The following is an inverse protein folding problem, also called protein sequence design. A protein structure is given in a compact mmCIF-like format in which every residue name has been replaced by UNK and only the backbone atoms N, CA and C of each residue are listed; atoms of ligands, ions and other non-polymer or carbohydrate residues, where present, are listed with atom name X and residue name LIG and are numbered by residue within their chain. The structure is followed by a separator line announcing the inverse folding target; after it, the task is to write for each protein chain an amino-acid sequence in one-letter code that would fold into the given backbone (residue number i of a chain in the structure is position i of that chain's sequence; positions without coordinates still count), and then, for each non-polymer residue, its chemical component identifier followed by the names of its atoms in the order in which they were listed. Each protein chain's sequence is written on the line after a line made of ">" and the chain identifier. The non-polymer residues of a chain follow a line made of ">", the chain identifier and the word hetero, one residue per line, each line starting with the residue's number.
data_IF_602052406281
#
_entry.id   IF_602052406281
#
_cell.length_a   1.000
_cell.length_b   1.000
_cell.length_c   1.000
_cell.angle_alpha   90.00
_cell.angle_beta   90.00
_cell.angle_gamma   90.00
#
_symmetry.space_group_name_H-M   'P 1'
#
loop_
_entity.id
_entity.type
_entity.pdbx_description
1 polymer ?
#
# COMPACT_ATOMS: atom_id res chain seq x y z
N UNK A 1 -38.27 34.80 9.08
CA UNK A 1 -38.98 33.21 8.91
C UNK A 1 -38.84 33.21 7.25
N UNK A 2 -38.45 33.30 6.33
CA UNK A 2 -37.58 32.91 5.12
C UNK A 2 -36.36 32.34 4.71
N UNK A 3 -35.69 32.41 5.61
CA UNK A 3 -34.30 31.68 5.43
C UNK A 3 -34.02 30.42 5.46
N UNK A 4 -35.00 29.52 5.59
CA UNK A 4 -35.07 28.28 6.03
C UNK A 4 -36.47 27.34 5.11
N UNK A 5 -36.60 28.44 3.88
CA UNK A 5 -37.62 27.67 3.12
C UNK A 5 -36.99 26.98 2.02
N UNK A 6 -35.85 27.25 1.33
CA UNK A 6 -35.46 26.33 0.08
C UNK A 6 -35.02 24.97 1.18
N UNK A 7 -34.59 24.99 2.45
CA UNK A 7 -34.33 23.54 2.71
C UNK A 7 -35.59 22.48 3.29
N UNK A 8 -36.47 23.90 3.49
CA UNK A 8 -37.68 22.62 4.13
C UNK A 8 -38.57 22.17 2.88
N UNK A 9 -38.26 23.31 1.64
CA UNK A 9 -39.04 22.34 0.70
C UNK A 9 -38.44 21.67 -0.12
N UNK A 10 -36.85 21.72 -0.22
CA UNK A 10 -36.24 20.71 -0.95
C UNK A 10 -36.20 19.49 -0.06
N UNK A 11 -35.74 19.34 1.09
CA UNK A 11 -36.20 17.67 1.83
C UNK A 11 -37.30 17.37 1.83
N UNK A 12 -38.57 17.93 2.07
CA UNK A 12 -40.15 17.84 1.52
C UNK A 12 -39.86 16.82 -0.07
N UNK A 13 -39.49 17.39 -0.86
CA UNK A 13 -39.53 16.80 -2.35
C UNK A 13 -38.94 15.68 -2.39
N UNK A 14 -37.49 15.36 -1.48
CA UNK A 14 -37.47 14.29 -1.63
C UNK A 14 -38.01 13.31 -0.32
N UNK A 15 -38.50 13.32 0.35
CA UNK A 15 -39.41 12.45 1.27
C UNK A 15 -40.99 12.00 0.48
N UNK A 16 -41.64 13.42 -0.46
CA UNK A 16 -42.84 13.11 -0.92
C UNK A 16 -43.09 11.72 -1.79
N UNK A 17 -43.77 10.65 -1.04
CA UNK A 17 -44.36 9.49 -1.57
C UNK A 17 -45.38 9.94 -3.14
N UNK A 18 -45.77 10.79 -3.54
CA UNK A 18 -46.87 10.96 -4.48
C UNK A 18 -46.74 10.58 -6.33
N UNK A 19 -47.08 9.30 -5.73
CA UNK A 19 -47.65 8.56 -7.45
C UNK A 19 -46.96 8.62 -8.93
N UNK A 20 -46.02 8.65 -8.79
CA UNK A 20 -45.02 8.70 -10.25
C UNK A 20 -43.60 7.70 -10.02
N UNK A 21 -44.22 6.59 -9.78
CA UNK A 21 -42.95 5.66 -9.78
C UNK A 21 -41.66 5.69 -10.45
N UNK A 22 -41.55 6.66 -11.37
CA UNK A 22 -40.85 6.51 -12.45
C UNK A 22 -39.34 7.29 -11.73
N UNK A 23 -40.09 8.58 -11.41
CA UNK A 23 -39.13 9.81 -10.64
C UNK A 23 -38.26 9.42 -9.32
N UNK A 24 -39.42 8.56 -8.91
CA UNK A 24 -38.62 8.22 -7.58
C UNK A 24 -37.98 6.76 -7.93
N UNK A 25 -38.10 5.93 -8.94
CA UNK A 25 -37.17 4.99 -8.82
C UNK A 25 -35.53 5.40 -9.68
N UNK A 26 -35.86 6.43 -10.71
CA UNK A 26 -34.70 7.15 -11.09
C UNK A 26 -33.71 7.57 -9.68
N UNK A 27 -34.44 8.54 -9.29
CA UNK A 27 -33.68 9.18 -7.59
C UNK A 27 -33.07 8.01 -7.06
N UNK A 28 -34.19 6.98 -6.85
CA UNK A 28 -33.49 5.71 -5.97
C UNK A 28 -32.34 5.23 -6.34
N UNK A 29 -32.33 5.05 -8.00
CA UNK A 29 -30.49 4.75 -8.46
C UNK A 29 -29.84 5.55 -8.96
N UNK A 30 -29.91 6.99 -8.64
CA UNK A 30 -28.98 7.43 -8.46
C UNK A 30 -28.48 7.49 -6.59
N UNK A 31 -28.93 7.56 -6.15
CA UNK A 31 -29.03 7.29 -4.17
C UNK A 31 -27.76 5.84 -4.33
N UNK A 32 -28.29 5.05 -5.47
CA UNK A 32 -27.92 3.33 -4.95
C UNK A 32 -26.41 3.08 -6.00
N UNK A 33 -26.66 4.22 -7.01
CA UNK A 33 -25.43 4.56 -7.83
C UNK A 33 -23.97 4.90 -7.05
N UNK A 34 -24.64 6.31 -6.34
CA UNK A 34 -23.47 7.06 -5.48
C UNK A 34 -23.17 5.98 -4.23
N UNK A 35 -24.21 5.80 -3.39
CA UNK A 35 -23.62 4.81 -2.48
C UNK A 35 -22.45 3.40 -2.74
N UNK A 36 -22.62 3.07 -4.06
CA UNK A 36 -21.74 1.88 -4.36
C UNK A 36 -20.45 2.86 -5.38
N UNK A 37 -20.65 3.65 -5.31
CA UNK A 37 -19.26 4.29 -6.14
C UNK A 37 -18.57 4.43 -4.87
N UNK A 38 -18.84 4.81 -3.62
CA UNK A 38 -18.58 5.17 -2.46
C UNK A 38 -18.30 4.06 -1.67
N UNK A 39 -18.75 3.06 -1.66
CA UNK A 39 -18.76 1.55 -1.21
C UNK A 39 -17.03 1.42 -1.60
N UNK A 40 -17.61 1.20 -2.75
CA UNK A 40 -16.04 0.41 -3.81
C UNK A 40 -14.77 1.42 -3.70
N UNK A 41 -15.17 2.96 -3.54
CA UNK A 41 -13.89 3.23 -3.34
C UNK A 41 -13.08 3.28 -2.32
N UNK A 42 -13.76 2.89 -1.14
CA UNK A 42 -13.62 2.51 0.35
C UNK A 42 -13.20 1.35 0.61
N UNK A 43 -13.46 -0.06 0.51
CA UNK A 43 -13.29 -0.80 0.20
C UNK A 43 -11.97 -1.46 -0.78
N UNK A 44 -12.00 -0.50 -1.66
CA UNK A 44 -10.23 -1.09 -2.68
C UNK A 44 -9.55 -0.48 -1.96
N UNK A 45 -9.61 1.46 -1.47
CA UNK A 45 -8.45 1.72 -0.66
C UNK A 45 -8.02 0.89 0.49
N UNK A 46 -8.92 0.59 1.52
CA UNK A 46 -8.89 0.05 2.58
C UNK A 46 -8.07 -1.38 2.20
N UNK A 47 -8.24 -2.13 1.25
CA UNK A 47 -7.73 -3.65 1.12
C UNK A 47 -6.12 -3.56 0.20
N UNK A 48 -6.11 -1.91 -0.76
CA UNK A 48 -4.44 -1.58 -1.09
C UNK A 48 -3.42 -1.30 0.48
N UNK A 49 -4.53 -0.81 1.50
CA UNK A 49 -3.43 -0.12 2.44
C UNK A 49 -3.02 -1.18 3.55
N UNK A 50 -4.25 -2.48 3.50
CA UNK A 50 -4.10 -3.82 3.84
C UNK A 50 -2.88 -4.09 3.61
N UNK A 51 -2.83 -4.59 2.32
CA UNK A 51 -1.58 -5.08 1.19
C UNK A 51 -0.42 -4.54 2.06
N UNK A 52 -0.55 -2.57 1.43
CA UNK A 52 0.49 -2.13 1.77
C UNK A 52 1.61 -2.54 3.40
N UNK A 53 0.47 -2.09 4.17
CA UNK A 53 1.02 -2.60 5.27
C UNK A 53 1.51 -3.95 5.72
N UNK A 54 0.58 -4.65 4.96
CA UNK A 54 1.56 -6.21 5.27
C UNK A 54 2.63 -6.79 4.41
N UNK A 55 3.17 -6.12 3.68
CA UNK A 55 4.42 -5.85 2.87
C UNK A 55 5.39 -5.20 3.54
N UNK A 56 4.95 -4.39 3.73
CA UNK A 56 5.83 -3.41 4.70
C UNK A 56 6.47 -3.81 5.82
N UNK A 57 5.29 -4.52 7.08
CA UNK A 57 6.16 -5.11 8.09
C UNK A 57 6.46 -6.43 7.90
N UNK A 58 6.30 -7.37 6.63
CA UNK A 58 6.85 -8.36 6.70
C UNK A 58 8.68 -8.32 5.61
N UNK A 59 8.44 -7.02 4.85
CA UNK A 59 9.93 -6.49 4.69
C UNK A 59 11.01 -5.83 5.63
N UNK A 60 10.18 -5.33 6.51
CA UNK A 60 10.62 -4.30 7.39
C UNK A 60 11.02 -5.41 8.27
N UNK A 61 10.66 -6.57 9.44
CA UNK A 61 10.76 -7.93 9.86
C UNK A 61 12.45 -8.16 9.64
N UNK A 62 12.94 -8.40 8.24
CA UNK A 62 13.76 -9.48 8.06
C UNK A 62 15.34 -8.16 7.07
N UNK A 63 14.43 -7.26 6.70
CA UNK A 63 16.00 -6.38 6.16
C UNK A 63 16.34 -5.28 7.58
N UNK A 64 17.78 -4.62 7.70
CA UNK A 64 18.09 -3.83 8.52
C UNK A 64 17.31 -2.45 8.21
N UNK A 65 17.32 -1.58 9.23
CA UNK A 65 16.31 -0.61 9.18
C UNK A 65 17.43 0.38 8.34
N UNK A 66 18.30 0.71 8.91
CA UNK A 66 19.23 1.43 8.47
C UNK A 66 21.12 0.72 8.38
N UNK A 67 21.26 1.16 7.10
CA UNK A 67 22.96 0.26 6.72
C UNK A 67 23.97 2.33 7.19
N UNK A 68 24.86 1.67 7.70
CA UNK A 68 25.86 2.62 7.32
C UNK A 68 26.91 2.23 7.52
N UNK A 69 27.65 2.82 5.82
CA UNK A 69 28.88 1.81 5.45
C UNK A 69 29.63 3.10 5.52
N UNK A 70 31.50 2.41 6.34
CA UNK A 70 32.74 3.21 6.60
C UNK A 70 33.41 3.09 5.44
N UNK A 71 33.77 4.36 5.43
CA UNK A 71 35.16 4.76 4.39
C UNK A 71 36.24 3.67 4.23
N UNK A 72 36.63 3.33 5.33
CA UNK A 72 37.57 2.29 6.14
C UNK A 72 36.97 1.23 6.27
N UNK A 73 37.17 0.10 6.32
CA UNK A 73 37.03 -1.10 6.94
C UNK A 73 37.65 -1.06 8.63
N UNK A 74 36.41 -1.31 9.41
CA UNK A 74 36.38 -0.77 11.19
C UNK A 74 36.66 -2.35 12.05
N UNK A 75 37.45 -1.92 12.84
CA UNK A 75 37.02 -3.69 13.63
C UNK A 75 36.37 -3.89 14.46
N UNK A 76 35.85 -4.71 15.52
CA UNK A 76 34.68 -5.49 16.05
C UNK A 76 34.59 -4.39 17.40
N UNK A 77 35.79 -4.11 17.95
CA UNK A 77 35.81 -2.68 19.20
C UNK A 77 35.45 -1.62 18.71
N UNK A 78 35.54 -0.81 17.43
CA UNK A 78 34.93 0.06 17.18
C UNK A 78 33.60 -0.12 16.91
N UNK A 79 32.82 -1.23 16.25
CA UNK A 79 31.52 -1.62 16.74
C UNK A 79 30.69 -1.57 17.84
N UNK A 80 31.45 -2.58 18.59
CA UNK A 80 30.83 -2.02 20.42
C UNK A 80 31.09 -0.82 20.51
N UNK A 81 32.22 0.23 20.67
CA UNK A 81 31.98 1.52 21.00
C UNK A 81 30.91 2.23 20.35
N UNK A 82 30.46 2.38 19.32
CA UNK A 82 29.68 2.88 18.27
C UNK A 82 28.19 2.35 18.94
N UNK A 83 27.96 0.87 19.23
CA UNK A 83 26.93 0.51 19.91
C UNK A 83 26.48 0.66 21.15
N UNK A 84 27.74 0.45 21.98
CA UNK A 84 27.22 1.56 23.05
C UNK A 84 26.78 2.91 23.19
N UNK A 85 27.46 3.41 22.24
CA UNK A 85 26.54 4.85 22.17
C UNK A 85 25.80 5.23 22.09
N UNK A 86 25.10 4.34 20.30
CA UNK A 86 23.63 4.45 19.96
C UNK A 86 22.88 3.99 20.83
N UNK A 87 23.10 2.96 21.68
CA UNK A 87 22.37 2.17 22.29
C UNK A 87 22.08 3.24 23.96
N UNK A 88 23.19 4.60 24.58
CA UNK A 88 22.94 5.14 25.60
C UNK A 88 22.51 6.29 25.44
N UNK A 89 22.58 7.14 23.98
CA UNK A 89 22.01 8.07 23.67
C UNK A 89 21.09 8.39 22.70
N UNK A 90 20.30 6.94 22.24
CA UNK A 90 18.92 6.81 21.36
C UNK A 90 18.06 5.70 21.83
N UNK A 91 16.82 5.88 22.46
CA UNK A 91 16.14 4.95 22.50
C UNK A 91 15.57 4.47 21.44
N UNK A 92 15.95 5.10 20.23
CA UNK A 92 15.05 4.44 18.81
C UNK A 92 15.36 3.08 18.06
N UNK A 93 17.50 2.88 18.95
CA UNK A 93 17.73 1.72 18.11
C UNK A 93 17.63 0.71 19.27
N UNK A 94 17.23 -0.21 18.84
CA UNK A 94 17.22 -1.42 19.47
C UNK A 94 18.81 -2.26 19.51
N UNK A 95 19.34 -2.34 18.36
CA UNK A 95 20.59 -3.51 17.86
C UNK A 95 21.21 -2.73 16.57
N UNK A 96 22.57 -2.90 16.89
CA UNK A 96 23.69 -2.44 16.32
C UNK A 96 24.30 -3.66 15.65
N UNK A 97 24.61 -3.88 14.87
CA UNK A 97 25.56 -5.59 13.88
C UNK A 97 26.03 -5.21 13.35
N UNK A 98 27.11 -5.87 13.49
CA UNK A 98 28.54 -5.49 12.06
C UNK A 98 27.76 -5.89 10.68
N UNK A 99 28.14 -5.56 9.51
CA UNK A 99 28.09 -5.68 8.43
C UNK A 99 28.98 -5.93 7.31
N UNK A 100 28.89 -7.29 6.91
CA UNK A 100 29.56 -7.89 5.94
C UNK A 100 28.56 -8.45 4.35
N UNK A 101 28.65 -7.59 3.34
CA UNK A 101 27.78 -7.74 2.57
C UNK A 101 28.36 -7.44 1.12
N UNK A 102 27.46 -8.31 -0.04
CA UNK A 102 28.16 -8.07 -1.26
C UNK A 102 27.33 -8.44 -2.61
N UNK A 103 27.11 -7.87 -3.59
CA UNK A 103 26.67 -8.54 -5.18
C UNK A 103 28.17 -9.46 -5.18
N UNK A 104 27.10 -10.79 -5.78
CA UNK A 104 27.75 -12.14 -5.92
C UNK A 104 26.88 -12.21 -7.20
N UNK A 105 27.55 -13.59 -7.90
CA UNK A 105 26.80 -14.02 -8.96
C UNK A 105 26.69 -16.30 -8.16
N UNK A 106 25.95 -16.45 -8.41
CA UNK A 106 25.88 -17.47 -8.24
C UNK A 106 25.47 -18.55 -9.13
N UNK A 107 26.17 -19.45 -9.65
CA UNK A 107 26.12 -20.28 -10.32
C UNK A 107 26.21 -21.91 -10.31
N UNK A 108 24.83 -22.76 -10.54
CA UNK A 108 25.22 -23.92 -10.72
C UNK A 108 24.17 -24.39 -12.30
N UNK A 109 25.43 -25.46 -12.41
CA UNK A 109 25.37 -25.82 -14.05
C UNK A 109 25.28 -24.90 -15.02
N UNK A 110 24.74 -24.74 -16.45
CA UNK A 110 23.91 -23.37 -16.84
C UNK A 110 23.08 -22.47 -16.42
N UNK A 111 23.10 -22.62 -15.27
CA UNK A 111 22.19 -21.19 -14.38
C UNK A 111 22.78 -20.39 -13.85
N UNK A 112 22.10 -18.93 -13.81
CA UNK A 112 23.12 -18.04 -12.97
C UNK A 112 21.76 -17.20 -12.63
N UNK A 113 22.11 -16.88 -11.23
CA UNK A 113 21.41 -15.56 -10.53
C UNK A 113 22.10 -14.83 -9.46
N UNK A 114 22.05 -13.21 -10.13
CA UNK A 114 22.45 -12.35 -8.97
C UNK A 114 22.17 -12.05 -8.02
N UNK A 115 22.91 -12.37 -6.79
CA UNK A 115 22.45 -12.17 -5.08
C UNK A 115 23.23 -10.91 -4.85
N UNK A 116 22.56 -10.92 -3.35
CA UNK A 116 23.49 -9.67 -2.52
C UNK A 116 23.66 -11.06 -1.47
N UNK A 117 24.92 -11.34 -1.18
CA UNK A 117 25.59 -12.22 -0.06
C UNK A 117 25.99 -11.31 1.00
N UNK A 118 24.99 -11.55 1.99
CA UNK A 118 25.16 -11.12 3.35
C UNK A 118 25.77 -12.31 4.89
N UNK A 119 26.95 -11.42 5.12
CA UNK A 119 27.24 -12.36 6.33
C UNK A 119 27.05 -12.31 7.50
N UNK A 120 25.91 -13.29 8.34
CA UNK A 120 25.41 -13.36 9.82
C UNK A 120 26.31 -14.04 10.16
N UNK A 121 25.85 -13.48 11.87
CA UNK A 121 25.99 -15.08 12.65
C UNK A 121 24.69 -15.46 13.29
N UNK A 122 24.83 -16.93 13.88
CA UNK A 122 23.36 -17.24 14.06
C UNK A 122 22.99 -16.58 15.86
N UNK A 123 23.61 -15.67 16.28
CA UNK A 123 23.39 -15.19 17.24
C UNK A 123 22.81 -14.03 17.37
N UNK A 124 22.61 -12.83 16.19
CA UNK A 124 22.35 -12.16 15.31
C UNK A 124 20.84 -12.12 15.63
N UNK A 125 20.18 -10.90 15.66
CA UNK A 125 18.95 -10.30 15.76
C UNK A 125 18.34 -11.29 14.03
N UNK A 126 19.04 -10.50 12.97
CA UNK A 126 19.21 -10.96 11.82
C UNK A 126 18.97 -12.33 11.82
N UNK A 127 19.55 -13.29 11.90
CA UNK A 127 19.40 -14.98 11.90
C UNK A 127 18.38 -15.32 12.51
N UNK A 128 17.85 -14.88 13.68
CA UNK A 128 16.78 -15.34 14.50
C UNK A 128 15.49 -14.88 13.65
N UNK A 129 15.39 -13.87 12.87
CA UNK A 129 14.26 -13.39 12.10
C UNK A 129 14.88 -14.46 10.70
N UNK A 130 15.45 -14.64 10.34
CA UNK A 130 15.88 -15.73 9.38
C UNK A 130 14.78 -17.10 9.53
N UNK A 131 15.15 -17.00 10.83
CA UNK A 131 15.27 -18.59 11.40
C UNK A 131 13.81 -18.95 11.26
N UNK A 132 12.77 -18.16 11.39
CA UNK A 132 10.91 -17.78 11.42
C UNK A 132 10.59 -18.00 9.91
N UNK A 133 11.52 -17.76 9.16
CA UNK A 133 10.98 -17.58 7.68
C UNK A 133 11.27 -19.87 6.82
N UNK A 134 12.53 -20.19 7.43
CA UNK A 134 13.30 -21.36 6.88
C UNK A 134 12.10 -22.21 6.62
N UNK A 135 12.07 -22.87 5.13
CA UNK A 135 11.48 -23.66 4.57
C UNK A 135 11.85 -25.37 4.43
N UNK A 136 13.56 -25.24 4.04
CA UNK A 136 13.94 -26.45 4.19
C UNK A 136 15.59 -25.96 5.06
N UNK A 137 16.52 -27.54 5.60
CA UNK A 137 17.29 -27.19 6.18
C UNK A 137 17.62 -26.18 7.15
N UNK A 138 18.51 -25.85 7.97
CA UNK A 138 18.72 -25.25 9.20
C UNK A 138 19.53 -23.90 9.40
N UNK A 139 19.53 -22.34 10.02
CA UNK A 139 20.30 -21.24 9.66
C UNK A 139 21.21 -21.74 10.65
N UNK A 140 21.12 -22.73 11.52
CA UNK A 140 22.22 -22.61 12.88
C UNK A 140 23.54 -23.99 12.13
N UNK A 141 23.12 -24.07 10.97
CA UNK A 141 24.38 -24.55 9.92
C UNK A 141 25.55 -24.07 9.27
N UNK A 142 25.29 -23.02 9.47
CA UNK A 142 25.75 -21.49 8.81
C UNK A 142 27.19 -21.56 10.00
N UNK A 143 28.44 -22.28 9.95
CA UNK A 143 29.37 -22.68 11.05
C UNK A 143 30.47 -22.17 9.95
N UNK A 144 31.35 -21.08 10.89
CA UNK A 144 33.00 -20.59 10.62
C UNK A 144 33.71 -21.63 9.66
N UNK A 145 33.75 -21.14 8.23
CA UNK A 145 34.79 -22.51 7.61
C UNK A 145 34.63 -23.23 6.71
N UNK A 146 33.24 -23.83 7.37
CA UNK A 146 32.39 -24.25 6.49
C UNK A 146 31.69 -24.20 4.99
N UNK A 147 31.88 -22.71 4.75
CA UNK A 147 31.50 -22.40 3.74
C UNK A 147 29.66 -22.68 3.08
N UNK A 148 29.27 -22.94 4.21
CA UNK A 148 27.50 -22.70 4.02
C UNK A 148 27.12 -21.74 3.68
N UNK A 149 25.99 -21.98 2.71
CA UNK A 149 25.23 -20.92 2.45
C UNK A 149 23.35 -21.03 2.33
N UNK A 150 22.44 -19.92 2.82
CA UNK A 150 21.04 -20.10 3.23
C UNK A 150 20.65 -18.99 2.13
N UNK A 151 19.49 -19.70 1.44
CA UNK A 151 19.58 -19.19 -0.11
C UNK A 151 18.11 -18.74 0.06
N UNK A 152 17.69 -17.65 -0.47
CA UNK A 152 15.98 -17.62 -0.87
C UNK A 152 15.39 -18.48 -1.56
N UNK A 153 14.13 -18.46 -1.38
CA UNK A 153 13.45 -19.70 -2.09
C UNK A 153 12.93 -19.36 -3.53
N UNK A 154 13.02 -18.74 -4.19
CA UNK A 154 13.28 -18.06 -5.64
C UNK A 154 15.03 -18.19 -6.08
N UNK A 155 15.71 -17.96 -5.33
CA UNK A 155 17.08 -18.54 -6.17
C UNK A 155 17.52 -19.59 -6.08
N UNK A 156 17.06 -20.49 -4.64
CA UNK A 156 17.12 -21.55 -4.89
C UNK A 156 16.17 -22.36 -6.37
N UNK A 157 15.22 -21.88 -6.27
CA UNK A 157 14.38 -22.97 -7.50
C UNK A 157 14.78 -22.44 -8.48
N UNK A 158 15.15 -21.48 -9.07
CA UNK A 158 15.91 -20.96 -10.30
C UNK A 158 17.43 -21.65 -10.91
N UNK A 159 18.21 -21.69 -9.62
CA UNK A 159 19.04 -22.72 -9.55
C UNK A 159 19.19 -23.78 -9.69
N UNK A 160 17.67 -24.41 -9.85
CA UNK A 160 17.69 -25.96 -9.20
C UNK A 160 18.49 -27.14 -8.58
N UNK A 161 18.62 -25.91 -7.10
CA UNK A 161 19.39 -26.18 -5.91
C UNK A 161 18.65 -26.80 -4.74
N UNK A 162 18.88 -27.67 -4.03
CA UNK A 162 18.22 -28.78 -2.67
C UNK A 162 19.51 -28.10 -1.75
N UNK A 163 18.85 -28.43 -0.54
CA UNK A 163 19.84 -28.59 0.94
C UNK A 163 21.12 -29.85 0.13
N UNK A 164 22.31 -29.50 0.64
CA UNK A 164 23.53 -30.42 0.46
C UNK A 164 23.96 -30.33 -1.19
N UNK A 165 23.74 -29.27 -1.75
CA UNK A 165 23.91 -29.25 -3.23
C UNK A 165 25.05 -28.01 -2.97
N UNK A 166 25.93 -28.27 -3.64
CA UNK A 166 27.02 -26.97 -4.03
C UNK A 166 26.69 -26.18 -4.86
N UNK A 167 26.99 -24.83 -4.47
CA UNK A 167 26.93 -23.60 -5.26
C UNK A 167 27.97 -23.11 -5.74
N UNK A 168 28.70 -22.65 -7.14
CA UNK A 168 29.64 -21.41 -7.00
C UNK A 168 29.36 -20.00 -6.83
N UNK A 169 30.01 -19.54 -5.83
CA UNK A 169 29.92 -18.10 -5.86
C UNK A 169 31.06 -16.69 -6.60
N UNK A 170 30.63 -15.81 -7.18
CA UNK A 170 31.62 -15.45 -8.34
C UNK A 170 31.35 -13.87 -7.36
N UNK A 171 32.30 -13.22 -6.87
CA UNK A 171 32.61 -12.25 -6.74
C UNK A 171 32.53 -11.00 -8.15
N UNK A 172 32.08 -9.78 -8.44
CA UNK A 172 32.23 -8.68 -9.37
C UNK A 172 33.81 -8.26 -9.32
N UNK A 173 34.54 -8.31 -8.05
CA UNK A 173 35.80 -8.19 -7.28
C UNK A 173 36.98 -9.12 -8.64
N UNK A 174 37.81 -8.62 -9.13
CA UNK A 174 38.83 -9.48 -9.60
C UNK A 174 40.44 -9.22 -8.78
N UNK A 175 41.06 -10.15 -8.94
CA UNK A 175 42.29 -10.68 -8.87
C UNK A 175 43.38 -10.44 -9.67
N UNK A 176 43.63 -9.82 -9.87
CA UNK A 176 45.26 -9.38 -10.77
C UNK A 176 46.33 -10.26 -10.30
N UNK A 177 46.60 -11.13 -11.29
CA UNK A 177 47.78 -11.76 -11.18
C UNK A 177 49.04 -11.91 -12.44
N UNK A 178 49.96 -12.15 -11.91
CA UNK A 178 51.25 -11.89 -12.93
C UNK A 178 50.67 -13.07 -14.65
N UNK A 179 49.44 -14.10 -14.02
CA UNK A 179 49.47 -14.61 -15.23
C UNK A 179 47.78 -13.96 -15.73
N UNK A 180 46.99 -13.18 -15.12
CA UNK A 180 45.53 -12.29 -15.97
C UNK A 180 44.66 -12.33 -14.66
N UNK A 181 43.62 -11.37 -15.28
CA UNK A 181 42.69 -10.79 -14.32
C UNK A 181 41.65 -12.24 -14.00
N UNK A 182 41.45 -12.29 -12.94
CA UNK A 182 40.73 -13.70 -12.68
C UNK A 182 39.77 -13.24 -11.69
N UNK A 183 38.17 -13.89 -11.94
CA UNK A 183 37.38 -12.73 -10.59
C UNK A 183 37.89 -14.47 -9.56
N UNK A 184 37.33 -13.91 -8.19
CA UNK A 184 37.06 -14.37 -6.91
C UNK A 184 36.12 -15.49 -7.44
N UNK A 185 36.98 -16.91 -7.00
CA UNK A 185 35.20 -18.04 -7.10
C UNK A 185 35.43 -18.72 -5.72
N UNK A 186 34.34 -18.57 -4.99
CA UNK A 186 34.18 -20.18 -4.09
C UNK A 186 33.07 -20.79 -3.87
N UNK A 187 33.49 -22.31 -3.78
CA UNK A 187 32.19 -22.66 -3.66
C UNK A 187 31.51 -22.93 -2.61
N UNK A 188 30.23 -22.80 -2.25
CA UNK A 188 29.67 -23.29 -1.05
C UNK A 188 28.43 -24.26 -1.32
N UNK A 189 27.81 -24.64 0.11
CA UNK A 189 26.99 -25.94 -0.01
C UNK A 189 25.90 -25.00 0.54
N UNK A 190 25.00 -25.29 -0.16
CA UNK A 190 23.20 -25.18 0.51
C UNK A 190 23.16 -25.80 1.98
N UNK A 191 22.66 -25.05 2.94
CA UNK A 191 22.38 -24.98 3.98
C UNK A 191 21.85 -25.26 3.91
N UNK A 192 20.51 -24.46 3.57
CA UNK A 192 18.74 -24.25 4.13
C UNK A 192 18.39 -23.26 2.90
N UNK A 193 16.85 -23.21 2.91
CA UNK A 193 16.09 -22.49 2.20
C UNK A 193 15.09 -21.60 2.88
N UNK A 194 15.31 -20.35 2.83
CA UNK A 194 13.85 -19.67 3.35
C UNK A 194 12.81 -18.85 2.57
N UNK A 195 12.01 -18.61 2.79
CA UNK A 195 10.92 -17.99 1.96
C UNK A 195 10.06 -17.03 3.11
N UNK A 196 10.19 -15.36 2.98
CA UNK A 196 9.89 -14.58 3.31
C UNK A 196 8.39 -14.20 2.40
N UNK A 197 8.89 -14.52 1.13
CA UNK A 197 6.96 -13.90 0.17
C UNK A 197 7.48 -12.12 -0.39
N UNK A 198 8.83 -11.74 -0.41
CA UNK A 198 9.04 -10.80 -0.82
C UNK A 198 10.49 -11.31 -1.82
N UNK A 199 10.90 -9.77 -2.59
CA UNK A 199 11.64 -9.73 -3.43
C UNK A 199 13.11 -10.35 -2.47
N UNK A 200 13.39 -10.33 -1.51
CA UNK A 200 14.69 -11.23 -0.77
C UNK A 200 14.55 -12.36 -1.38
N UNK A 201 13.71 -13.32 -1.12
CA UNK A 201 13.74 -14.48 -1.73
C UNK A 201 14.16 -14.75 -3.40
N UNK A 202 14.47 -13.58 -3.86
CA UNK A 202 15.01 -13.83 -5.31
C UNK A 202 16.19 -12.91 -5.48
N UNK A 203 16.73 -12.85 -4.35
CA UNK A 203 17.87 -11.72 -4.72
C UNK A 203 18.64 -11.85 -3.22
N UNK A 204 18.58 -12.69 -2.36
CA UNK A 204 19.04 -12.52 -1.28
C UNK A 204 20.09 -13.93 -0.90
N UNK A 205 21.12 -14.43 -0.24
CA UNK A 205 21.50 -15.33 0.33
C UNK A 205 22.62 -15.10 1.86
N UNK A 206 22.62 -15.99 2.60
CA UNK A 206 22.98 -15.42 4.22
C UNK A 206 24.06 -16.45 4.44
N UNK A 207 25.89 -15.83 4.61
CA UNK A 207 26.46 -17.05 5.02
C UNK A 207 27.12 -16.53 6.17
N UNK A 208 28.06 -17.76 7.10
CA UNK A 208 28.51 -17.26 7.76
C UNK A 208 29.26 -15.86 7.71
N UNK A 209 29.27 -14.65 9.22
CA UNK A 209 29.61 -13.41 8.68
C UNK A 209 31.58 -13.58 8.71
N UNK A 210 32.19 -14.67 9.47
CA UNK A 210 33.55 -14.73 9.00
C UNK A 210 34.07 -15.25 7.91
N UNK A 211 33.57 -15.72 6.78
CA UNK A 211 33.28 -16.65 5.91
C UNK A 211 33.52 -15.29 4.70
N UNK A 212 32.32 -14.77 4.95
CA UNK A 212 32.04 -13.37 4.39
C UNK A 212 33.39 -12.50 4.37
N UNK A 213 33.38 -12.43 5.74
CA UNK A 213 35.15 -11.37 5.78
C UNK A 213 36.26 -12.29 5.16
N UNK A 214 36.74 -13.90 4.81
CA UNK A 214 37.58 -14.20 4.37
C UNK A 214 37.48 -14.29 2.84
N UNK A 215 35.97 -14.17 2.24
CA UNK A 215 36.02 -14.24 1.19
C UNK A 215 36.12 -12.41 0.61
N UNK A 216 35.97 -11.47 1.38
CA UNK A 216 35.91 -9.70 1.25
C UNK A 216 37.42 -9.61 1.26
N UNK A 217 37.88 -10.40 1.89
CA UNK A 217 39.20 -10.15 2.20
C UNK A 217 39.85 -9.05 3.34
N UNK A 218 38.77 -8.81 4.22
CA UNK A 218 38.49 -7.99 5.11
C UNK A 218 39.11 -8.25 6.45
N UNK A 219 39.98 -9.20 6.74
CA UNK A 219 40.61 -10.04 7.81
C UNK A 219 39.60 -10.13 9.06
N UNK A 220 39.89 -9.27 10.26
CA UNK A 220 38.95 -8.88 11.41
C UNK A 220 38.38 -7.52 11.19
N UNK A 221 38.07 -7.48 10.03
CA UNK A 221 37.19 -6.09 10.04
C UNK A 221 36.33 -6.07 9.39
N UNK A 222 35.04 -5.52 9.23
CA UNK A 222 33.94 -5.42 8.69
C UNK A 222 33.74 -3.65 8.19
N UNK A 223 32.88 -4.13 7.39
CA UNK A 223 32.19 -2.81 6.25
C UNK A 223 31.61 -1.48 6.75
N UNK A 224 31.09 -2.22 7.76
CA UNK A 224 29.85 -0.82 8.30
C UNK A 224 29.51 -1.91 9.62
N UNK A 225 28.22 -0.64 9.75
CA UNK A 225 26.69 -1.61 10.71
C UNK A 225 25.71 -1.52 10.29
N UNK A 226 24.65 -2.51 10.56
CA UNK A 226 23.55 -2.16 10.11
C UNK A 226 22.67 -2.21 11.46
N UNK A 227 21.63 -1.25 11.59
CA UNK A 227 20.53 -0.89 12.81
C UNK A 227 19.67 -1.40 12.40
N UNK A 228 19.23 -1.94 13.52
CA UNK A 228 17.84 -2.40 13.94
C UNK A 228 17.14 -1.07 14.70
N UNK A 229 15.96 -0.40 14.44
CA UNK A 229 15.29 0.39 15.26
C UNK A 229 14.24 -0.03 15.70
N UNK A 230 13.81 0.31 16.86
CA UNK A 230 12.11 -0.27 17.76
C UNK A 230 10.79 0.28 16.23
N UNK A 231 11.09 0.93 15.75
CA UNK A 231 9.71 1.67 14.76
C UNK A 231 11.22 1.98 13.62
N UNK A 232 10.77 1.27 12.14
CA UNK A 232 11.33 1.37 11.73
C UNK A 232 11.54 2.36 10.18
N UNK A 233 10.18 3.15 10.93
CA UNK A 233 9.47 4.61 10.03
C UNK A 233 10.51 5.95 10.55
N UNK A 234 11.09 5.69 11.51
CA UNK A 234 12.05 6.73 12.21
C UNK A 234 13.26 6.60 11.75
N UNK A 235 13.94 5.82 10.91
CA UNK A 235 14.78 5.64 10.41
C UNK A 235 15.18 7.06 9.49
N UNK A 236 13.93 7.45 8.49
CA UNK A 236 14.89 8.29 7.56
C UNK A 236 15.13 9.58 8.26
N UNK A 237 14.21 10.03 9.73
CA UNK A 237 14.18 11.14 10.38
C UNK A 237 15.14 11.16 11.63
N UNK A 238 15.88 9.80 11.87
CA UNK A 238 16.80 9.65 12.24
C UNK A 238 18.45 10.00 12.06
N UNK A 239 18.59 9.22 10.34
CA UNK A 239 19.55 9.94 9.16
C UNK A 239 19.96 11.17 9.78
N UNK A 240 18.52 11.89 9.63
CA UNK A 240 18.36 13.48 9.18
C UNK A 240 19.28 14.34 10.27
N UNK A 241 19.55 13.77 11.24
CA UNK A 241 19.31 14.56 12.62
C UNK A 241 20.89 13.99 13.54
N UNK A 242 21.53 12.81 12.53
CA UNK A 242 23.01 12.64 12.51
C UNK A 242 23.84 13.81 12.32
N UNK A 243 25.15 13.35 13.00
CA UNK A 243 26.24 14.37 12.51
C UNK A 243 26.80 14.27 11.49
N UNK A 244 26.99 15.30 10.06
CA UNK A 244 28.11 15.14 9.11
C UNK A 244 29.10 14.06 9.18
N UNK A 245 28.83 12.86 9.27
CA UNK A 245 30.05 11.72 9.40
C UNK A 245 30.72 11.78 8.28
N UNK A 246 31.91 11.08 8.23
CA UNK A 246 32.58 10.01 6.71
C UNK A 246 31.56 8.93 6.43
N UNK A 247 30.52 8.54 7.35
CA UNK A 247 29.67 7.44 7.30
C UNK A 247 28.84 7.55 5.96
N UNK A 248 28.69 6.86 5.30
CA UNK A 248 27.28 6.61 4.30
C UNK A 248 26.29 5.89 5.44
N UNK A 249 25.54 6.85 5.09
CA UNK A 249 23.98 6.19 5.89
C UNK A 249 22.96 5.88 4.66
N UNK A 250 22.26 4.59 5.01
CA UNK A 250 20.86 4.31 4.16
C UNK A 250 20.08 3.76 4.63
N UNK A 251 18.82 4.77 4.64
CA UNK A 251 17.66 4.26 4.99
C UNK A 251 16.89 2.42 4.49
N UNK A 252 16.28 1.91 4.92
CA UNK A 252 15.40 0.47 4.12
C UNK A 252 15.08 1.57 2.96
N UNK A 253 14.21 2.75 3.45
CA UNK A 253 13.10 3.74 2.51
C UNK A 253 13.96 4.25 1.09
N UNK A 254 15.37 4.29 1.00
CA UNK A 254 16.01 4.31 -0.14
C UNK A 254 16.37 3.17 -0.86
N UNK A 255 16.63 2.31 -0.10
CA UNK A 255 17.21 0.99 -1.00
C UNK A 255 15.54 0.22 -1.62
N UNK A 256 14.40 0.62 -1.15
CA UNK A 256 13.25 -0.05 -1.35
C UNK A 256 12.37 1.36 -1.85
N UNK A 257 13.08 2.22 -2.47
CA UNK A 257 12.16 3.45 -3.14
C UNK A 257 11.80 3.13 -3.99
N UNK A 258 12.02 2.97 -4.77
CA UNK A 258 10.77 1.94 -6.27
C UNK A 258 10.01 1.63 -6.36
N UNK A 259 10.14 0.19 -5.22
CA UNK A 259 8.90 -0.84 -5.04
C UNK A 259 7.72 0.57 -4.05
N UNK A 260 7.98 1.09 -2.83
CA UNK A 260 6.76 2.19 -2.73
C UNK A 260 6.47 3.25 -2.94
N UNK A 261 7.66 3.51 -4.68
CA UNK A 261 6.85 4.80 -5.62
C UNK A 261 5.49 3.96 -6.11
N UNK A 262 6.22 2.89 -6.91
CA UNK A 262 5.50 2.03 -7.58
C UNK A 262 3.70 1.73 -7.15
N UNK A 263 4.09 1.37 -5.64
CA UNK A 263 2.74 0.96 -4.93
C UNK A 263 1.73 2.20 -4.79
N UNK A 264 2.86 3.94 -4.19
CA UNK A 264 1.77 4.81 -4.61
C UNK A 264 1.47 5.30 -5.65
N UNK A 265 1.78 4.80 -6.57
CA UNK A 265 1.61 5.43 -8.26
C UNK A 265 0.36 4.35 -8.55
N UNK A 266 0.46 2.91 -8.04
CA UNK A 266 -0.53 2.25 -8.21
C UNK A 266 -2.09 2.67 -7.57
N UNK A 267 -1.81 3.08 -6.35
CA UNK A 267 -2.65 3.59 -5.36
C UNK A 267 -3.49 4.91 -5.97
N UNK A 268 -2.36 5.96 -6.64
CA UNK A 268 -2.79 7.12 -7.25
C UNK A 268 -3.70 6.50 -8.97
N UNK A 269 -3.47 5.67 -9.64
CA UNK A 269 -4.26 5.26 -10.59
C UNK A 269 -5.24 4.83 -10.55
N UNK A 270 -5.27 3.78 -9.33
CA UNK A 270 -6.57 2.75 -9.18
C UNK A 270 -7.87 4.16 -8.26
N UNK A 271 -7.47 5.24 -7.73
CA UNK A 271 -8.04 5.90 -6.90
C UNK A 271 -8.77 6.71 -8.18
N UNK A 272 -8.16 7.41 -9.07
CA UNK A 272 -8.02 7.88 -10.22
C UNK A 272 -9.31 7.23 -11.00
N UNK A 273 -9.11 5.95 -11.53
CA UNK A 273 -10.35 5.57 -11.75
C UNK A 273 -11.12 5.12 -11.32
N UNK A 274 -11.17 4.97 -10.02
CA UNK A 274 -12.50 4.42 -8.94
C UNK A 274 -13.19 5.94 -9.20
N UNK A 275 -12.47 6.99 -9.43
CA UNK A 275 -13.00 8.39 -9.35
C UNK A 275 -14.15 8.77 -10.16
N UNK A 276 -14.20 8.37 -11.37
CA UNK A 276 -14.33 7.81 -12.51
C UNK A 276 -15.72 7.58 -12.41
N UNK A 277 -15.54 6.35 -11.39
CA UNK A 277 -17.26 5.86 -11.18
C UNK A 277 -17.75 6.41 -10.10
N UNK A 278 -17.39 7.43 -9.36
CA UNK A 278 -18.24 8.37 -8.63
C UNK A 278 -18.81 9.43 -9.20
N UNK A 279 -17.74 9.97 -10.55
CA UNK A 279 -18.04 10.94 -11.72
C UNK A 279 -19.54 10.77 -12.48
N UNK A 280 -19.38 9.05 -12.68
CA UNK A 280 -20.74 8.57 -13.30
C UNK A 280 -21.75 8.61 -12.87
N UNK A 281 -21.56 8.30 -11.19
CA UNK A 281 -23.13 8.37 -10.00
C UNK A 281 -23.62 9.73 -9.83
N UNK A 282 -22.45 10.68 -9.87
CA UNK A 282 -23.02 11.93 -9.94
C UNK A 282 -23.96 12.44 -11.09
N UNK A 283 -23.05 12.01 -12.98
CA UNK A 283 -24.10 12.58 -13.47
C UNK A 283 -25.52 11.65 -13.21
N UNK A 284 -25.80 10.49 -13.01
CA UNK A 284 -26.88 10.04 -12.31
C UNK A 284 -27.58 10.91 -11.93
N UNK A 285 -27.35 11.90 -11.02
CA UNK A 285 -27.95 12.68 -10.47
C UNK A 285 -28.00 13.87 -11.40
N UNK A 286 -27.54 14.07 -12.02
CA UNK A 286 -27.63 15.19 -12.98
C UNK A 286 -28.91 14.65 -13.81
N UNK A 287 -29.12 13.71 -14.26
CA UNK A 287 -30.50 13.20 -14.96
C UNK A 287 -31.50 12.94 -14.16
N UNK A 288 -31.23 12.37 -13.06
CA UNK A 288 -32.21 12.45 -12.43
C UNK A 288 -33.13 14.16 -12.21
N UNK A 289 -32.21 14.69 -11.63
CA UNK A 289 -32.67 16.15 -11.01
C UNK A 289 -33.18 16.66 -12.50
N UNK A 290 -32.69 16.76 -14.07
CA UNK A 290 -33.19 17.63 -14.99
C UNK A 290 -34.77 16.57 -15.48
N UNK A 291 -35.08 15.57 -14.85
CA UNK A 291 -36.21 14.61 -15.61
C UNK A 291 -37.58 15.16 -13.91
N UNK A 292 -36.76 15.61 -12.73
CA UNK A 292 -37.29 16.13 -11.76
C UNK A 292 -37.79 17.38 -11.88
N UNK A 293 -36.90 18.06 -12.57
CA UNK A 293 -37.27 19.57 -12.88
C UNK A 293 -38.51 19.69 -13.91
N UNK A 294 -38.27 18.89 -14.79
CA UNK A 294 -39.43 18.80 -15.82
C UNK A 294 -40.54 18.64 -15.39
N UNK A 295 -41.02 17.53 -14.70
CA UNK A 295 -42.18 16.86 -14.31
C UNK A 295 -42.42 17.85 -12.94
N UNK A 296 -41.46 18.85 -11.89
CA UNK A 296 -42.11 19.79 -11.26
C UNK A 296 -42.36 21.14 -12.07
N UNK A 297 -42.45 21.28 -13.38
CA UNK A 297 -42.44 22.10 -13.66
C UNK A 297 -43.41 23.74 -13.36
N UNK A 298 -44.66 23.07 -13.51
CA UNK A 298 -46.03 23.29 -13.24
C UNK A 298 -46.27 24.21 -11.43
N UNK A 299 -45.51 22.94 -10.55
CA UNK A 299 -45.04 23.28 -9.25
C UNK A 299 -44.11 24.75 -8.93
N UNK A 300 -43.27 24.27 -9.96
CA UNK A 300 -42.13 25.79 -10.00
C UNK A 300 -42.85 27.05 -10.27
N UNK A 301 -43.98 26.94 -11.19
CA UNK A 301 -44.14 27.73 -12.22
C UNK A 301 -45.23 28.58 -10.72
N UNK A 302 -46.17 27.91 -10.07
CA UNK A 302 -46.87 28.12 -9.01
C UNK A 302 -46.34 29.26 -8.25
N UNK A 303 -45.26 28.18 -7.44
CA UNK A 303 -44.28 28.69 -6.51
C UNK A 303 -43.27 30.45 -6.94
N UNK A 304 -43.28 30.26 -8.40
CA UNK A 304 -42.53 31.29 -8.88
C UNK A 304 -43.78 33.14 -8.91
N UNK A 305 -44.56 32.67 -9.24
CA UNK A 305 -46.16 33.37 -9.35
C UNK A 305 -46.65 33.50 -7.92
N UNK A 306 -46.15 33.06 -6.84
CA UNK A 306 -46.42 33.09 -5.55
C UNK A 306 -45.42 34.46 -5.13
N UNK A 307 -44.25 34.90 -5.90
CA UNK A 307 -43.31 35.90 -5.43
C UNK A 307 -41.51 35.12 -5.38
N UNK A 308 -41.53 34.02 -5.31
CA UNK A 308 -40.52 33.10 -5.45
C UNK A 308 -39.23 33.59 -6.63
N UNK A 309 -38.30 34.25 -6.02
CA UNK A 309 -36.92 34.88 -6.81
C UNK A 309 -36.26 33.61 -7.48
N UNK A 310 -35.77 33.44 -8.56
CA UNK A 310 -34.99 32.24 -9.40
C UNK A 310 -34.14 31.84 -8.98
N UNK A 311 -33.46 32.75 -7.85
CA UNK A 311 -32.37 31.91 -6.69
C UNK A 311 -33.05 31.36 -5.55
N UNK A 312 -33.92 31.39 -5.61
CA UNK A 312 -34.74 30.65 -4.30
C UNK A 312 -34.99 29.19 -4.83
N UNK A 313 -35.79 29.45 -6.33
CA UNK A 313 -35.91 27.93 -6.85
C UNK A 313 -34.68 27.09 -7.03
N UNK A 314 -33.50 27.90 -7.66
CA UNK A 314 -32.28 27.01 -7.43
C UNK A 314 -31.65 26.62 -6.14
N UNK A 315 -32.27 26.95 -5.18
CA UNK A 315 -31.56 26.49 -3.68
C UNK A 315 -32.60 25.37 -3.18
N UNK A 316 -33.85 25.37 -3.68
CA UNK A 316 -34.36 24.35 -3.32
C UNK A 316 -34.34 23.13 -3.96
N UNK A 317 -33.75 23.18 -5.25
CA UNK A 317 -32.94 21.85 -6.39
C UNK A 317 -31.67 21.79 -5.97
N UNK A 318 -31.02 22.15 -5.37
CA UNK A 318 -29.67 22.18 -5.15
C UNK A 318 -29.68 21.23 -3.53
N UNK A 319 -30.52 21.91 -2.72
CA UNK A 319 -30.60 21.17 -1.24
C UNK A 319 -31.17 19.97 -1.79
N UNK A 320 -32.13 19.55 -2.76
CA UNK A 320 -32.63 18.46 -2.86
C UNK A 320 -31.56 17.54 -3.68
N UNK A 321 -30.94 17.52 -4.52
CA UNK A 321 -30.09 17.05 -5.11
C UNK A 321 -28.61 16.63 -4.07
N UNK A 322 -28.44 17.46 -3.00
CA UNK A 322 -26.98 17.09 -1.94
C UNK A 322 -27.97 16.00 -1.29
N UNK A 323 -28.98 16.68 -1.28
CA UNK A 323 -29.91 15.34 -0.59
C UNK A 323 -29.70 13.98 -0.07
N UNK A 324 -29.73 13.38 -1.40
CA UNK A 324 -29.73 12.33 -2.33
C UNK A 324 -28.24 11.76 -2.44
N UNK A 325 -27.37 13.07 -2.68
CA UNK A 325 -25.85 12.94 -2.86
C UNK A 325 -25.26 12.29 -1.13
N UNK A 326 -25.66 13.21 -0.79
CA UNK A 326 -25.87 12.87 0.71
C UNK A 326 -26.04 11.49 1.52
N UNK A 327 -27.38 11.31 1.43
CA UNK A 327 -27.72 10.02 1.69
C UNK A 327 -26.62 8.99 1.13
N UNK A 328 -26.97 8.65 -0.11
CA UNK A 328 -26.00 8.23 -1.15
C UNK A 328 -24.49 7.82 -0.24
N UNK A 329 -23.64 9.07 -0.22
CA UNK A 329 -22.44 8.78 0.14
C UNK A 329 -22.79 8.47 2.03
N UNK A 330 -23.70 8.36 2.66
CA UNK A 330 -23.45 8.18 4.18
C UNK A 330 -23.78 6.49 3.98
N UNK A 331 -24.85 6.24 3.19
CA UNK A 331 -25.01 4.77 3.01
C UNK A 331 -23.80 3.74 2.16
N UNK A 332 -23.19 4.43 1.56
CA UNK A 332 -21.91 4.16 0.94
C UNK A 332 -21.03 4.09 1.46
N UNK A 333 -20.87 4.69 2.51
CA UNK A 333 -19.60 4.95 3.62
C UNK A 333 -20.00 4.03 4.67
N UNK A 334 -20.93 3.89 5.07
CA UNK A 334 -21.52 2.94 6.45
C UNK A 334 -20.71 1.04 5.28
N UNK A 335 -21.64 1.24 4.49
CA UNK A 335 -21.69 -0.22 4.06
C UNK A 335 -19.96 -0.26 3.49
N UNK A 336 -19.24 0.67 3.29
CA UNK A 336 -18.06 0.53 2.68
C UNK A 336 -17.13 -0.24 3.83
N UNK A 337 -17.48 0.62 4.82
CA UNK A 337 -16.49 0.67 6.32
C UNK A 337 -17.03 -0.47 6.45
N UNK A 338 -17.91 -1.25 6.72
CA UNK A 338 -18.53 -2.86 7.04
C UNK A 338 -17.82 -4.14 6.55
N UNK A 339 -17.73 -3.82 5.01
CA UNK A 339 -17.43 -4.05 3.76
C UNK A 339 -15.78 -4.68 4.16
N UNK A 340 -15.38 -3.77 4.61
CA UNK A 340 -13.80 -3.42 4.16
C UNK A 340 -13.53 -4.37 5.78
N UNK A 341 -14.12 -3.99 6.79
CA UNK A 341 -13.68 -4.70 8.31
C UNK A 341 -14.25 -6.27 7.89
N UNK A 342 -14.61 -6.52 6.61
CA UNK A 342 -15.39 -7.81 7.11
C UNK A 342 -14.53 -8.70 5.90
N UNK A 343 -14.30 -8.16 5.02
CA UNK A 343 -13.50 -8.72 3.58
C UNK A 343 -12.77 -9.71 3.58
N UNK A 344 -11.96 -9.60 5.11
CA UNK A 344 -11.23 -10.73 5.05
C UNK A 344 -12.21 -11.80 5.00
N UNK A 345 -12.53 -11.53 6.30
CA UNK A 345 -13.71 -13.48 6.99
C UNK A 345 -14.35 -13.72 5.82
N UNK A 346 -15.06 -12.89 5.03
CA UNK A 346 -15.82 -12.97 4.09
C UNK A 346 -15.28 -13.69 2.72
N UNK A 347 -13.89 -13.40 2.64
CA UNK A 347 -13.11 -14.23 1.82
C UNK A 347 -12.99 -15.59 2.32
N UNK A 348 -12.41 -15.62 3.28
CA UNK A 348 -12.20 -17.00 3.88
C UNK A 348 -13.06 -18.09 4.23
N UNK A 349 -14.48 -17.44 4.70
CA UNK A 349 -15.54 -17.95 4.36
C UNK A 349 -16.32 -18.40 3.21
N UNK A 350 -15.78 -17.78 1.97
CA UNK A 350 -15.94 -17.63 0.27
C UNK A 350 -14.93 -19.25 -0.14
N UNK A 351 -13.99 -19.36 0.02
CA UNK A 351 -12.84 -20.44 0.36
C UNK A 351 -13.26 -21.36 0.65
N UNK A 352 -14.16 -21.42 1.82
CA UNK A 352 -14.27 -23.01 2.54
C UNK A 352 -15.31 -23.78 2.23
N UNK A 353 -16.50 -22.31 1.59
CA UNK A 353 -18.04 -23.35 0.51
C UNK A 353 -17.04 -23.59 -0.54
N UNK A 354 -16.96 -22.74 -1.52
CA UNK A 354 -16.32 -22.77 -2.44
C UNK A 354 -14.84 -24.40 -3.07
N UNK A 355 -14.17 -24.41 -2.00
CA UNK A 355 -13.14 -25.16 -2.08
C UNK A 355 -12.00 -24.22 -3.15
N UNK A 356 -12.61 -23.22 -3.91
CA UNK A 356 -11.48 -22.93 -4.47
C UNK A 356 -10.88 -21.52 -3.79
N UNK A 357 -9.17 -21.80 -3.74
CA UNK A 357 -8.53 -20.62 -2.72
C UNK A 357 -7.89 -19.78 -3.67
N UNK A 358 -8.41 -18.49 -3.20
CA UNK A 358 -8.23 -17.33 -4.19
C UNK A 358 -7.08 -16.91 -4.13
N UNK A 359 -6.39 -17.23 -2.65
CA UNK A 359 -4.99 -16.99 -2.29
C UNK A 359 -4.38 -17.81 -1.41
N UNK A 360 -3.73 -18.92 -2.64
CA UNK A 360 -2.91 -20.08 -2.40
C UNK A 360 -1.71 -19.31 -1.18
N UNK A 361 -1.54 -19.76 0.31
CA UNK A 361 -0.88 -19.83 0.93
C UNK A 361 0.76 -19.83 1.09
N UNK A 362 0.93 -20.99 -0.04
CA UNK A 362 2.18 -21.32 -1.09
C UNK A 362 2.49 -20.37 -1.88
N UNK A 363 1.54 -19.90 -2.64
CA UNK A 363 2.48 -18.69 -3.14
C UNK A 363 2.32 -17.38 -2.89
N UNK A 364 1.29 -17.00 -2.30
CA UNK A 364 0.65 -15.68 -1.34
C UNK A 364 1.42 -14.97 -0.59
N UNK A 365 1.74 -16.49 0.53
CA UNK A 365 2.11 -16.48 1.94
C UNK A 365 1.12 -15.29 2.95
N UNK A 366 -0.20 -14.53 2.38
CA UNK A 366 -0.95 -14.41 3.13
C UNK A 366 -2.50 -14.95 3.26
N UNK A 367 -2.50 -15.54 4.77
CA UNK A 367 -3.72 -16.34 4.78
C UNK A 367 -4.89 -15.86 4.63
N UNK A 368 -5.25 -14.53 4.83
CA UNK A 368 -6.04 -13.71 4.55
C UNK A 368 -6.25 -12.40 4.06
N UNK A 369 -7.57 -12.46 2.97
CA UNK A 369 -7.02 -10.91 2.79
C UNK A 369 -7.03 -9.62 3.46
N UNK A 370 -6.15 -8.85 3.34
CA UNK A 370 -5.43 -7.95 4.58
C UNK A 370 -6.55 -6.28 4.29
N UNK A 371 -7.41 -5.90 5.16
CA UNK A 371 -7.72 -4.44 5.13
C UNK A 371 -7.38 -4.18 6.16
N UNK A 372 -7.07 -2.74 5.88
CA UNK A 372 -6.58 -1.66 6.62
C UNK A 372 -7.30 -0.04 5.75
N UNK A 373 -8.48 0.08 7.24
CA UNK A 373 -9.27 1.64 7.24
C UNK A 373 -8.10 2.68 7.61
N UNK A 374 -7.99 3.51 7.27
CA UNK A 374 -7.70 4.88 6.82
C UNK A 374 -8.81 6.06 7.06
N UNK A 375 -8.76 6.45 8.15
CA UNK A 375 -9.22 7.75 8.12
C UNK A 375 -9.22 8.77 7.32
N UNK A 376 -7.49 9.18 6.94
CA UNK A 376 -7.77 10.20 5.83
C UNK A 376 -8.44 9.58 4.82
N UNK A 377 -8.30 8.26 4.12
CA UNK A 377 -8.81 8.16 2.85
C UNK A 377 -10.52 8.28 2.77
N UNK A 378 -10.85 7.77 3.70
CA UNK A 378 -12.55 7.85 3.95
C UNK A 378 -12.74 9.28 3.89
N UNK A 379 -11.77 10.12 4.53
CA UNK A 379 -12.45 11.84 4.67
C UNK A 379 -12.24 12.36 3.05
N UNK A 380 -11.53 11.88 2.80
CA UNK A 380 -11.01 12.28 1.08
C UNK A 380 -11.88 11.57 -0.13
N UNK A 381 -12.37 10.28 0.52
CA UNK A 381 -13.78 10.06 -0.61
C UNK A 381 -14.90 10.73 -0.19
N UNK A 382 -15.30 11.07 1.30
CA UNK A 382 -16.28 11.64 1.63
C UNK A 382 -16.27 13.02 0.91
N UNK A 383 -15.19 13.52 0.67
CA UNK A 383 -14.87 14.96 0.42
C UNK A 383 -15.23 15.19 -1.07
N UNK A 384 -14.55 14.27 -1.65
CA UNK A 384 -14.36 14.14 -3.37
C UNK A 384 -16.19 14.25 -3.45
N UNK A 385 -16.62 13.13 -2.84
CA UNK A 385 -17.96 12.54 -3.51
C UNK A 385 -19.19 13.70 -2.62
N UNK A 386 -18.62 14.41 -1.96
CA UNK A 386 -19.42 15.74 -1.72
C UNK A 386 -19.34 17.28 -2.56
N UNK A 387 -18.01 17.07 -2.99
CA UNK A 387 -17.97 18.11 -4.10
C UNK A 387 -18.36 17.57 -5.56
N UNK A 388 -18.17 16.67 -5.97
CA UNK A 388 -18.69 16.30 -7.33
C UNK A 388 -20.17 16.73 -7.10
N UNK A 389 -20.83 15.77 -5.97
CA UNK A 389 -22.13 15.86 -5.95
C UNK A 389 -22.84 17.01 -5.78
N UNK A 390 -22.05 18.21 -5.50
CA UNK A 390 -22.39 19.81 -5.25
C UNK A 390 -22.35 20.42 -7.04
N UNK A 391 -20.98 19.75 -7.34
CA UNK A 391 -21.35 20.22 -9.03
C UNK A 391 -22.70 19.70 -9.90
N UNK A 392 -22.44 18.58 -9.69
CA UNK A 392 -23.93 17.85 -9.99
C UNK A 392 -24.67 18.18 -10.27
N UNK A 393 -25.85 19.36 -8.90
CA UNK A 393 -26.55 19.34 -8.80
C UNK A 393 -26.60 20.85 -9.41
N UNK A 394 -25.91 21.64 -9.48
CA UNK A 394 -25.73 22.82 -9.69
C UNK A 394 -25.97 23.32 -10.90
N UNK A 395 -26.02 22.32 -12.21
CA UNK A 395 -26.36 22.89 -13.52
C UNK A 395 -28.13 22.76 -13.66
N UNK A 396 -28.62 21.51 -13.13
CA UNK A 396 -30.14 20.98 -13.38
C UNK A 396 -30.95 22.22 -12.76
N UNK A 397 -30.44 22.40 -11.52
CA UNK A 397 -30.96 23.64 -10.24
C UNK A 397 -31.01 25.05 -10.66
N UNK A 398 -29.56 25.16 -11.47
CA UNK A 398 -29.77 26.52 -12.25
C UNK A 398 -30.74 26.61 -12.99
N UNK A 399 -31.35 25.57 -14.01
CA UNK A 399 -32.13 25.51 -15.37
C UNK A 399 -33.56 25.58 -14.35
N UNK A 400 -33.73 24.76 -13.59
CA UNK A 400 -35.14 25.09 -12.59
C UNK A 400 -35.72 26.44 -11.93
N UNK A 401 -34.31 27.03 -12.05
CA UNK A 401 -34.74 28.49 -11.55
C UNK A 401 -34.88 29.88 -12.99
N UNK A 402 -34.21 29.42 -13.94
CA UNK A 402 -35.18 29.72 -15.16
C UNK A 402 -36.50 29.29 -15.96
N UNK A 403 -37.28 28.74 -15.45
CA UNK A 403 -38.45 28.34 -15.55
C UNK A 403 -39.29 29.78 -15.55
N UNK A 404 -39.95 29.91 -16.72
CA UNK A 404 -40.90 31.31 -16.63
C UNK A 404 -42.45 30.69 -16.24
N UNK A 405 -43.07 31.26 -15.72
CA UNK A 405 -44.56 31.02 -14.83
C UNK A 405 -45.17 31.39 -16.50
N UNK A 406 -45.24 32.26 -17.03
CA UNK A 406 -46.01 32.12 -18.44
C UNK A 406 -46.37 30.85 -19.62
N UNK A 407 -44.83 30.35 -19.71
CA UNK A 407 -44.77 29.70 -20.54
C UNK A 407 -45.14 28.17 -20.08
N UNK A 408 -44.81 27.97 -18.63
CA UNK A 408 -45.26 26.55 -17.82
C UNK A 408 -46.95 26.40 -17.42
N UNK A 409 -47.47 27.49 -17.28
CA UNK A 409 -48.80 27.32 -17.87
C UNK A 409 -50.34 27.51 -18.78
N UNK A 410 -49.27 27.73 -20.15
CA UNK A 410 -49.75 27.87 -21.25
C UNK A 410 -49.69 26.82 -21.69
N UNK A 411 -49.06 25.64 -22.06
CA UNK A 411 -48.66 23.96 -22.32
C UNK A 411 -50.44 23.07 -22.50
N UNK A 412 -51.13 23.55 -21.07
CA UNK A 412 -51.82 22.86 -20.83
C UNK A 412 -53.35 22.89 -22.01
N UNK A 413 -53.40 23.45 -22.76
CA UNK A 413 -54.47 23.25 -23.86
C UNK A 413 -54.78 22.56 -25.37
#
# INVERSE_FOLDING_TARGET
>A
MFNNLPLFIGLRYTRSKRREGFVSFISGFSLFAMALGVMALIVVLSVMNGFDAEIKQRLLRVVPHITAESPEPISAQQIRDLEQRLLADDSKVAAVVPMVQNYAMLSHGAEQAGVMVQGIDTSWPTAQLVKDYMVAGHIEQLEPGEFGIVLGSQVARRLGLFVGDRVQLTLPDVNITPAGVFPRLKRFVVVGVFKVGAQIDASAGFIHHQDARKLLRLGDRYQGVQLQMHNAYDADQWILNQPTSDWRWHSWSEKMGTLFQAMRMEKMVVSLLLSVIIAVAAFNIVASLVLMVADKRKDIAVVRALGASSAMVTSIFVVQGMAVGIMGIVLGTVLGLLLAYSIGDLVAAFETLTGLYLFDPSVYLISALPSKILFADVATVIGCAMVISLLATLYPAWRAGQVLPAEALRYDQ
#
